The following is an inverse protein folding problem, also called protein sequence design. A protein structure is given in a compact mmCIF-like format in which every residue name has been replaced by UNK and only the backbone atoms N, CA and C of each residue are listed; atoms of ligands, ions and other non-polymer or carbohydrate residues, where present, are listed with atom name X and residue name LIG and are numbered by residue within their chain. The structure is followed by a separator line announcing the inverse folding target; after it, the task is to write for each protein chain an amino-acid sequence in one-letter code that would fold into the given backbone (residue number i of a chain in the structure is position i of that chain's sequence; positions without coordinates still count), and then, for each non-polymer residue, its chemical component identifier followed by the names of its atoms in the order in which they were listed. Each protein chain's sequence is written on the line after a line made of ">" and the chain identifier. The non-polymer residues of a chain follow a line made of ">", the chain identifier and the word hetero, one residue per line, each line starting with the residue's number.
data_IF_240770629420
#
_entry.id   IF_240770629420
#
_cell.length_a   1.000
_cell.length_b   1.000
_cell.length_c   1.000
_cell.angle_alpha   90.00
_cell.angle_beta   90.00
_cell.angle_gamma   90.00
#
_symmetry.space_group_name_H-M   'P 1'
#
loop_
_entity.id
_entity.type
_entity.pdbx_description
1 polymer ?
#
# COMPACT_ATOMS: atom_id res chain seq x y z
N UNK A 1 -6.47 -10.78 6.36
CA UNK A 1 -5.76 -11.57 5.13
C UNK A 1 -4.57 -11.41 5.57
N UNK A 2 -3.90 -12.27 5.77
CA UNK A 2 -2.07 -12.47 5.76
C UNK A 2 -2.34 -12.68 3.81
N UNK A 3 -1.18 -12.57 2.99
CA UNK A 3 -0.81 -12.34 2.04
C UNK A 3 -0.69 -14.00 1.62
N UNK A 4 -0.11 -14.64 2.32
CA UNK A 4 -0.42 -16.16 2.41
C UNK A 4 -1.68 -16.58 2.60
N UNK A 5 -2.57 -15.97 2.91
CA UNK A 5 -4.54 -17.00 3.42
C UNK A 5 -4.75 -17.18 1.64
N UNK A 6 -5.21 -18.33 2.21
CA UNK A 6 -6.24 -18.82 1.20
C UNK A 6 -7.02 -18.09 0.70
N UNK A 7 -8.11 -17.10 1.01
CA UNK A 7 -8.88 -16.37 0.86
C UNK A 7 -8.35 -14.98 -0.30
N UNK A 8 -6.84 -14.77 -0.08
CA UNK A 8 -6.08 -13.74 -0.62
C UNK A 8 -5.52 -14.29 -2.21
N UNK A 9 -5.12 -15.98 -2.08
CA UNK A 9 -4.95 -16.56 -2.85
C UNK A 9 -6.07 -16.21 -3.99
N UNK A 10 -7.02 -17.15 -3.73
CA UNK A 10 -8.58 -17.26 -4.17
C UNK A 10 -8.77 -15.60 -4.93
N UNK A 11 -8.81 -14.55 -3.85
CA UNK A 11 -8.91 -13.40 -4.98
C UNK A 11 -8.44 -12.71 -5.67
N UNK A 12 -7.40 -13.33 -5.73
CA UNK A 12 -6.19 -12.96 -6.62
C UNK A 12 -6.47 -13.55 -8.47
N UNK A 13 -6.27 -15.02 -7.74
CA UNK A 13 -6.50 -15.82 -8.77
C UNK A 13 -7.90 -15.58 -9.84
N UNK A 14 -8.86 -15.06 -9.12
CA UNK A 14 -10.01 -15.22 -9.34
C UNK A 14 -9.97 -13.50 -10.64
N UNK A 15 -9.48 -12.70 -9.63
CA UNK A 15 -9.23 -11.27 -10.24
C UNK A 15 -7.88 -11.65 -11.46
N UNK A 16 -7.13 -12.40 -11.56
CA UNK A 16 -6.28 -12.26 -12.37
C UNK A 16 -7.03 -13.43 -13.59
N UNK A 17 -7.36 -14.45 -13.71
CA UNK A 17 -8.54 -14.90 -14.20
C UNK A 17 -9.63 -13.97 -15.31
N UNK A 18 -10.35 -12.70 -14.43
CA UNK A 18 -11.33 -11.99 -14.95
C UNK A 18 -10.64 -11.04 -15.62
N UNK A 19 -9.27 -10.48 -15.38
CA UNK A 19 -9.14 -9.58 -15.92
C UNK A 19 -8.56 -10.06 -17.52
N UNK A 20 -7.84 -11.11 -17.50
CA UNK A 20 -7.57 -11.88 -18.96
C UNK A 20 -8.97 -12.15 -19.78
N UNK A 21 -9.69 -12.60 -19.36
CA UNK A 21 -11.49 -13.17 -19.75
C UNK A 21 -11.97 -12.40 -20.10
N UNK A 22 -12.02 -10.69 -19.96
CA UNK A 22 -12.77 -9.99 -19.58
C UNK A 22 -12.58 -8.91 -21.11
N UNK A 23 -13.31 -8.02 -21.51
CA UNK A 23 -13.09 -7.45 -22.68
C UNK A 23 -12.11 -6.13 -21.59
N UNK A 24 -10.61 -5.26 -22.41
CA UNK A 24 -10.48 -4.40 -22.09
C UNK A 24 -11.40 -3.16 -21.23
N UNK A 25 -12.73 -2.91 -21.52
CA UNK A 25 -13.09 -1.91 -21.09
C UNK A 25 -13.50 -2.24 -19.56
N UNK A 26 -13.69 -3.48 -19.11
CA UNK A 26 -13.98 -4.01 -17.73
C UNK A 26 -12.96 -4.01 -17.02
N UNK A 27 -11.61 -4.37 -17.57
CA UNK A 27 -10.58 -4.49 -16.80
C UNK A 27 -10.17 -3.65 -15.96
N UNK A 28 -10.08 -2.56 -15.57
CA UNK A 28 -10.09 -1.09 -14.68
C UNK A 28 -11.10 -1.70 -13.30
N UNK A 29 -12.60 -1.71 -14.00
CA UNK A 29 -13.51 -1.80 -13.30
C UNK A 29 -13.37 -3.09 -12.09
N UNK A 30 -12.97 -4.41 -12.69
CA UNK A 30 -12.74 -5.78 -12.30
C UNK A 30 -11.28 -5.48 -10.93
N UNK A 31 -9.91 -4.90 -11.37
CA UNK A 31 -8.91 -4.37 -10.38
C UNK A 31 -9.41 -3.41 -9.26
N UNK A 32 -10.49 -2.30 -9.25
CA UNK A 32 -11.50 -1.53 -8.68
C UNK A 32 -12.42 -2.68 -7.49
N UNK A 33 -13.05 -3.23 -8.51
CA UNK A 33 -14.19 -4.19 -7.55
C UNK A 33 -13.22 -4.91 -6.62
N UNK A 34 -12.20 -5.54 -7.15
CA UNK A 34 -11.01 -7.07 -6.67
C UNK A 34 -10.57 -5.77 -5.52
N UNK A 35 -10.35 -4.38 -5.68
CA UNK A 35 -9.51 -3.74 -4.09
C UNK A 35 -11.00 -3.65 -3.11
N UNK A 36 -11.68 -2.77 -3.76
CA UNK A 36 -12.80 -2.70 -2.74
C UNK A 36 -13.38 -3.60 -1.61
N UNK A 37 -13.23 -5.08 -2.38
CA UNK A 37 -13.43 -6.26 -1.86
C UNK A 37 -12.92 -6.80 -0.70
N UNK A 38 -11.67 -6.54 -1.37
CA UNK A 38 -10.46 -6.95 -0.40
C UNK A 38 -10.23 -6.34 1.03
N UNK A 39 -10.52 -4.79 1.07
CA UNK A 39 -10.56 -4.07 1.72
C UNK A 39 -12.08 -3.68 3.14
N UNK A 40 -12.93 -3.84 2.19
CA UNK A 40 -14.07 -4.19 3.03
C UNK A 40 -14.12 -5.42 3.55
N UNK A 41 -13.93 -6.11 2.95
CA UNK A 41 -13.22 -7.62 3.79
C UNK A 41 -12.96 -7.76 5.42
N UNK A 42 -11.70 -7.02 5.16
CA UNK A 42 -11.38 -6.82 6.44
C UNK A 42 -12.33 -5.65 7.83
N UNK A 43 -12.65 -4.45 7.39
CA UNK A 43 -13.62 -3.75 7.94
C UNK A 43 -14.28 -2.48 6.89
N UNK A 44 -15.38 -2.43 6.81
CA UNK A 44 -15.80 -1.43 6.29
C UNK A 44 -15.86 0.16 6.03
N UNK A 45 -15.65 0.26 7.59
CA UNK A 45 -15.20 1.58 7.93
C UNK A 45 -13.90 1.72 7.32
N UNK A 46 -12.64 0.73 7.22
CA UNK A 46 -11.53 0.63 6.41
C UNK A 46 -11.49 1.30 5.11
N UNK A 47 -12.68 0.68 4.25
CA UNK A 47 -13.03 1.17 3.15
C UNK A 47 -13.36 2.66 2.64
N UNK A 48 -13.90 2.98 3.87
CA UNK A 48 -14.95 4.31 4.08
C UNK A 48 -13.76 5.18 3.82
N UNK A 49 -12.67 5.44 4.79
CA UNK A 49 -11.56 5.92 5.45
C UNK A 49 -10.51 5.79 4.36
N UNK A 50 -10.47 4.62 3.28
CA UNK A 50 -9.37 4.68 2.13
C UNK A 50 -9.97 5.49 1.24
N UNK A 51 -11.27 5.17 1.15
CA UNK A 51 -12.28 5.85 -0.03
C UNK A 51 -11.96 7.71 -0.47
N UNK A 52 -12.72 8.07 1.55
CA UNK A 52 -12.50 9.24 1.69
C UNK A 52 -11.29 10.19 1.51
N UNK A 53 -9.74 9.87 1.75
CA UNK A 53 -8.21 9.84 1.33
C UNK A 53 -7.84 9.79 -0.12
N UNK A 54 -8.92 9.31 -0.34
CA UNK A 54 -8.37 9.12 -1.96
C UNK A 54 -8.88 9.82 -3.01
N UNK A 55 -10.23 10.19 -2.51
CA UNK A 55 -10.95 11.84 -2.96
C UNK A 55 -9.91 12.79 -2.81
N UNK A 56 -9.92 13.53 -1.44
CA UNK A 56 -9.19 13.86 -0.86
C UNK A 56 -7.89 14.10 -1.19
N UNK A 57 -7.05 13.76 -1.50
CA UNK A 57 -5.99 13.45 -2.40
C UNK A 57 -5.86 13.43 -3.84
N UNK A 58 -7.13 13.17 -4.53
CA UNK A 58 -7.26 13.18 -5.72
C UNK A 58 -7.93 14.80 -5.89
N UNK A 59 -8.35 15.05 -5.58
CA UNK A 59 -8.51 17.00 -5.71
C UNK A 59 -7.72 18.04 -5.02
N UNK A 60 -6.95 17.67 -4.03
CA UNK A 60 -5.86 18.70 -3.82
C UNK A 60 -4.65 18.63 -4.61
N UNK A 61 -4.37 17.16 -5.48
CA UNK A 61 -3.29 17.08 -6.37
C UNK A 61 -3.94 18.18 -7.74
N UNK A 62 -5.34 18.24 -7.99
CA UNK A 62 -5.96 19.08 -9.23
C UNK A 62 -5.96 20.56 -8.62
N UNK A 63 -6.21 20.61 -7.60
CA UNK A 63 -5.78 22.06 -7.04
C UNK A 63 -4.93 23.06 -7.20
N UNK A 64 -3.47 22.02 -6.74
CA UNK A 64 -2.11 22.22 -7.27
C UNK A 64 -1.87 22.31 -8.20
N UNK A 65 -2.11 21.93 -8.87
CA UNK A 65 -2.03 21.46 -10.08
C UNK A 65 -2.69 22.62 -11.11
N UNK A 66 -3.92 23.29 -10.86
CA UNK A 66 -4.49 24.51 -11.31
C UNK A 66 -3.76 25.82 -10.87
N UNK A 67 -3.09 25.78 -9.51
CA UNK A 67 -2.75 26.93 -8.81
C UNK A 67 -1.55 27.73 -9.91
N UNK A 68 -2.32 28.96 -10.28
CA UNK A 68 -1.64 30.16 -11.25
C UNK A 68 -0.38 30.41 -10.58
N UNK A 69 -0.39 30.96 -9.35
CA UNK A 69 0.31 31.37 -8.79
C UNK A 69 1.97 30.26 -7.50
N UNK A 70 2.83 30.43 -7.93
CA UNK A 70 3.79 29.90 -7.15
C UNK A 70 3.50 29.93 -5.72
N UNK A 71 2.96 31.02 -4.44
CA UNK A 71 2.38 31.12 -3.49
C UNK A 71 1.14 30.13 -2.79
N UNK A 72 0.20 30.21 -3.97
CA UNK A 72 -1.15 29.36 -3.88
C UNK A 72 -0.53 27.98 -3.85
N UNK A 73 0.03 27.38 -5.17
CA UNK A 73 0.28 26.22 -5.30
C UNK A 73 0.91 25.54 -3.54
N UNK A 74 2.17 26.21 -3.38
CA UNK A 74 2.52 26.02 -1.84
C UNK A 74 1.67 25.75 -0.65
N UNK A 75 0.78 26.86 -0.47
CA UNK A 75 -0.28 26.95 0.47
C UNK A 75 -0.59 25.72 0.83
N UNK A 76 -1.48 25.01 -1.14
CA UNK A 76 -2.23 24.26 -1.12
C UNK A 76 -1.67 22.41 -0.59
N UNK A 77 -0.18 22.71 -0.72
CA UNK A 77 0.74 21.63 -1.19
C UNK A 77 0.65 21.33 0.15
N UNK A 78 1.27 22.34 1.02
CA UNK A 78 2.01 22.25 2.61
C UNK A 78 0.19 22.19 3.51
N UNK A 79 -0.65 22.29 3.02
CA UNK A 79 -1.75 22.49 4.13
C UNK A 79 -2.19 20.98 3.52
N UNK A 80 -2.47 20.47 2.31
CA UNK A 80 -2.61 18.81 2.31
C UNK A 80 -1.95 17.79 2.97
N UNK A 81 -0.68 18.14 2.76
CA UNK A 81 0.01 17.52 3.62
C UNK A 81 0.26 17.17 5.09
N UNK A 82 -0.09 18.65 5.66
CA UNK A 82 -0.39 18.80 7.28
C UNK A 82 -1.85 18.25 7.25
N UNK A 83 -2.94 18.17 6.61
CA UNK A 83 -4.04 17.39 6.54
C UNK A 83 -3.86 15.56 6.86
N UNK A 84 -2.81 15.26 5.65
CA UNK A 84 -2.79 13.75 5.48
C UNK A 84 -2.10 13.16 6.78
N UNK A 85 -0.74 14.39 7.66
CA UNK A 85 -0.38 13.78 8.33
C UNK A 85 -1.02 13.75 9.68
N UNK A 86 -2.10 14.59 9.75
CA UNK A 86 -2.54 14.99 11.24
C UNK A 86 -3.98 13.98 10.95
N UNK A 87 -4.44 13.61 9.89
CA UNK A 87 -4.96 12.45 9.52
C UNK A 87 -4.96 11.10 10.66
N UNK A 88 -3.71 10.86 9.82
CA UNK A 88 -2.57 9.88 10.62
C UNK A 88 -2.64 9.45 11.57
N UNK A 89 -2.41 10.78 12.27
CA UNK A 89 -1.65 10.77 13.64
C UNK A 89 -3.14 10.88 14.58
N UNK A 90 -4.05 11.50 14.08
CA UNK A 90 -5.95 11.33 14.55
C UNK A 90 -5.78 9.86 14.53
N UNK A 91 -5.81 8.90 13.88
CA UNK A 91 -6.33 7.39 13.99
C UNK A 91 -5.29 6.37 14.38
N UNK A 92 -4.02 7.31 14.33
CA UNK A 92 -2.96 6.51 15.40
C UNK A 92 -3.08 6.46 16.85
N UNK A 93 -3.60 7.89 17.49
CA UNK A 93 -3.74 7.86 18.98
C UNK A 93 -5.26 8.35 19.71
N UNK A 94 -5.72 8.22 18.65
CA UNK A 94 -7.33 8.37 18.57
C UNK A 94 -7.90 7.36 19.86
N UNK A 95 -6.89 5.91 20.21
CA UNK A 95 -7.34 4.98 21.19
C UNK A 95 -6.90 5.35 22.69
N UNK A 96 -5.99 6.40 22.62
CA UNK A 96 -5.39 6.99 24.07
C UNK A 96 -5.72 8.66 24.38
N UNK A 97 -6.61 9.07 23.01
CA UNK A 97 -7.52 10.87 23.53
C UNK A 97 -8.45 10.30 23.42
N UNK A 98 -9.15 9.40 23.47
CA UNK A 98 -10.89 9.24 23.44
C UNK A 98 -11.27 7.56 23.82
N UNK A 99 -12.17 7.47 24.65
CA UNK A 99 -12.39 6.45 25.36
C UNK A 99 -13.25 5.42 24.33
N UNK A 100 -12.92 5.90 23.00
CA UNK A 100 -13.48 5.21 21.72
C UNK A 100 -12.69 4.22 21.33
N UNK A 101 -12.67 2.99 21.36
CA UNK A 101 -11.93 2.18 20.60
C UNK A 101 -12.28 2.23 18.76
N UNK A 102 -11.55 3.17 18.73
CA UNK A 102 -11.26 3.59 17.01
C UNK A 102 -10.34 2.46 16.16
N UNK A 103 -11.10 1.50 15.61
CA UNK A 103 -9.93 0.66 14.92
C UNK A 103 -9.10 1.48 13.90
N UNK A 104 -7.87 1.24 13.70
CA UNK A 104 -6.91 1.75 13.05
C UNK A 104 -6.97 0.96 12.03
N UNK A 105 -7.46 1.89 11.13
CA UNK A 105 -7.90 1.26 9.24
C UNK A 105 -6.36 0.82 8.94
N UNK A 106 -6.27 -0.56 8.61
CA UNK A 106 -5.18 -1.20 8.21
C UNK A 106 -4.46 -0.56 6.39
N UNK A 107 -3.10 -0.60 6.59
CA UNK A 107 -2.07 -0.07 5.63
C UNK A 107 -2.13 1.23 5.26
N UNK A 108 -3.19 2.26 6.89
CA UNK A 108 -3.31 3.61 6.67
C UNK A 108 -2.06 4.16 6.24
N UNK A 109 -0.78 4.19 6.91
CA UNK A 109 0.53 4.04 7.28
C UNK A 109 0.99 4.37 5.33
N UNK A 110 1.22 3.27 4.73
CA UNK A 110 1.45 3.19 3.30
C UNK A 110 0.75 4.26 2.24
N UNK A 111 -0.89 4.18 2.76
CA UNK A 111 -1.51 4.72 1.48
C UNK A 111 -1.33 6.36 1.80
N UNK A 112 -1.05 6.51 2.80
CA UNK A 112 -0.68 8.25 3.44
C UNK A 112 0.48 8.88 2.95
N UNK A 113 1.46 7.94 3.22
CA UNK A 113 2.77 8.17 2.26
C UNK A 113 2.45 8.09 0.78
N UNK A 114 1.87 7.13 0.52
CA UNK A 114 1.44 7.54 -0.87
C UNK A 114 0.98 8.45 -1.65
N UNK A 115 -0.10 9.01 -1.10
CA UNK A 115 -0.71 9.85 -1.11
C UNK A 115 0.22 11.02 -1.00
N UNK A 116 1.44 11.25 0.15
CA UNK A 116 1.91 12.45 0.19
C UNK A 116 2.88 12.46 -0.92
N UNK A 117 3.44 11.57 -1.68
CA UNK A 117 4.18 10.99 -2.46
C UNK A 117 3.84 11.46 -3.60
N UNK A 118 2.67 11.12 -4.35
CA UNK A 118 1.32 11.93 -5.40
C UNK A 118 1.63 13.25 -4.87
N UNK A 119 0.96 13.83 -4.39
CA UNK A 119 1.28 15.25 -3.99
C UNK A 119 2.58 16.22 -4.41
N UNK A 120 3.42 15.06 -3.66
CA UNK A 120 4.67 15.59 -3.72
C UNK A 120 5.26 15.95 -5.51
N UNK A 121 4.78 15.04 -6.36
CA UNK A 121 5.20 14.74 -7.80
C UNK A 121 4.71 15.86 -8.27
N UNK A 122 3.26 16.32 -7.97
CA UNK A 122 2.60 17.23 -8.65
C UNK A 122 3.28 18.57 -7.93
N UNK A 123 3.47 18.92 -6.86
CA UNK A 123 3.91 19.87 -6.73
C UNK A 123 5.39 20.24 -7.70
N UNK A 124 5.92 19.00 -7.57
CA UNK A 124 7.29 18.99 -8.21
C UNK A 124 7.13 19.48 -9.89
N UNK A 125 6.00 19.79 -10.52
CA UNK A 125 5.51 20.21 -11.86
C UNK A 125 4.66 18.75 -12.84
N UNK A 126 5.08 17.70 -12.16
CA UNK A 126 4.01 16.63 -12.56
C UNK A 126 2.34 16.98 -12.63
N UNK A 127 2.06 16.51 -13.74
CA UNK A 127 0.63 16.66 -14.43
C UNK A 127 -0.35 15.73 -13.04
N UNK A 128 -1.49 16.67 -12.90
CA UNK A 128 -2.13 15.49 -11.97
C UNK A 128 -2.94 14.68 -12.71
N UNK A 129 -3.61 13.73 -11.97
CA UNK A 129 -4.21 12.84 -12.76
C UNK A 129 -5.32 12.99 -12.88
N UNK A 130 -6.05 12.76 -14.50
CA UNK A 130 -7.08 13.56 -14.69
C UNK A 130 -8.57 12.44 -14.41
N UNK A 131 -8.33 11.41 -14.74
CA UNK A 131 -9.06 10.19 -14.50
C UNK A 131 -9.11 9.37 -12.68
N UNK A 132 -10.76 10.28 -12.62
CA UNK A 132 -11.07 9.42 -11.10
C UNK A 132 -10.61 7.69 -11.08
N UNK A 133 -11.09 6.87 -11.52
CA UNK A 133 -11.05 5.76 -11.91
C UNK A 133 -9.48 5.25 -11.51
N UNK A 134 -8.77 5.60 -12.91
CA UNK A 134 -7.19 5.20 -12.66
C UNK A 134 -6.34 5.49 -11.35
N UNK A 135 -7.02 7.20 -10.73
CA UNK A 135 -6.35 7.25 -9.26
C UNK A 135 -6.61 6.61 -8.24
N UNK A 136 -8.00 5.80 -8.08
CA UNK A 136 -8.66 4.75 -7.39
C UNK A 136 -7.90 3.60 -7.20
N UNK A 137 -7.58 2.81 -8.69
CA UNK A 137 -7.40 1.76 -8.73
C UNK A 137 -5.73 2.16 -8.02
N UNK A 138 -5.20 3.28 -8.45
CA UNK A 138 -3.72 3.32 -8.00
C UNK A 138 -3.29 3.32 -6.28
N UNK A 139 -4.63 3.90 -6.13
CA UNK A 139 -4.16 4.46 -4.06
C UNK A 139 -5.30 3.32 -3.87
N UNK A 140 -6.11 2.05 -4.38
CA UNK A 140 -6.33 1.03 -3.81
C UNK A 140 -6.01 -0.40 -4.13
N UNK A 141 -5.28 -0.21 -4.66
CA UNK A 141 -4.78 -1.33 -5.13
C UNK A 141 -4.40 -2.43 -4.37
N UNK A 142 -5.05 -3.54 -4.20
CA UNK A 142 -5.01 -4.51 -3.24
C UNK A 142 -3.80 -5.50 -3.03
N UNK A 143 -2.94 -5.24 -3.95
CA UNK A 143 -1.83 -5.80 -3.89
C UNK A 143 -0.73 -5.21 -3.10
N UNK A 144 -0.72 -3.67 -3.24
CA UNK A 144 -0.05 -3.00 -2.23
C UNK A 144 -0.42 -2.17 -1.20
N UNK A 145 -1.74 -2.53 -0.72
CA UNK A 145 -2.09 -1.85 0.09
C UNK A 145 -1.97 -1.95 1.51
N UNK A 146 -1.70 -3.48 1.68
CA UNK A 146 -1.32 -3.50 3.37
C UNK A 146 0.19 -3.24 3.59
N UNK A 147 1.36 -3.60 3.07
CA UNK A 147 2.73 -3.22 2.90
C UNK A 147 3.43 -3.66 1.67
N UNK A 148 2.63 -3.19 0.55
CA UNK A 148 3.61 -2.89 -0.72
C UNK A 148 4.76 -1.98 -0.52
N UNK A 149 5.10 -1.72 -1.96
CA UNK A 149 5.88 -0.47 -1.72
C UNK A 149 5.28 0.80 -2.30
N UNK A 150 5.36 1.59 -2.23
CA UNK A 150 5.23 2.83 -2.48
C UNK A 150 5.28 3.16 -3.33
N UNK A 151 4.93 3.02 -4.99
CA UNK A 151 4.80 3.03 -6.30
C UNK A 151 4.56 4.96 -6.60
N UNK A 152 5.36 5.03 -6.97
CA UNK A 152 5.05 6.91 -7.59
C UNK A 152 3.80 6.43 -8.34
N UNK A 153 3.58 7.63 -8.68
CA UNK A 153 1.87 7.64 -9.47
C UNK A 153 2.75 8.00 -11.33
N UNK A 154 3.87 8.43 -11.20
CA UNK A 154 4.48 8.65 -12.57
C UNK A 154 4.71 7.44 -13.30
N UNK A 155 4.95 6.23 -12.54
CA UNK A 155 5.52 4.99 -13.22
C UNK A 155 4.23 3.97 -13.38
N UNK A 156 3.09 4.03 -12.30
CA UNK A 156 2.14 3.14 -12.41
C UNK A 156 0.63 3.47 -13.30
N UNK A 157 0.49 5.08 -13.18
CA UNK A 157 -1.18 5.24 -13.96
C UNK A 157 -0.29 5.21 -15.56
N UNK A 158 0.66 5.55 -16.06
CA UNK A 158 1.14 5.16 -17.48
C UNK A 158 0.29 3.32 -17.49
N UNK A 159 0.85 2.92 -16.74
CA UNK A 159 0.78 1.16 -17.06
C UNK A 159 -0.74 0.80 -17.10
N UNK A 160 -1.62 1.76 -16.09
CA UNK A 160 -2.52 1.17 -16.23
C UNK A 160 -3.55 1.76 -17.11
N UNK A 161 -2.79 2.80 -18.07
CA UNK A 161 -3.60 3.42 -18.45
C UNK A 161 -3.87 2.76 -20.29
N UNK A 162 -2.02 2.17 -20.31
CA UNK A 162 -1.79 1.11 -21.60
C UNK A 162 -2.34 0.15 -21.92
N UNK A 163 -3.13 -0.87 -20.34
CA UNK A 163 -3.53 -1.54 -20.86
C UNK A 163 -3.54 -2.89 -21.49
N UNK A 164 -1.88 -2.65 -21.70
CA UNK A 164 -1.21 -4.04 -22.43
C UNK A 164 -1.54 -5.36 -22.03
N UNK A 165 -1.27 -5.94 -23.75
CA UNK A 165 -1.80 -7.21 -23.64
C UNK A 165 -0.77 -8.03 -22.89
N UNK A 166 -0.95 -9.10 -22.19
CA UNK A 166 0.10 -10.00 -20.94
C UNK A 166 1.09 -10.91 -22.00
N UNK A 167 2.52 -10.59 -21.98
CA UNK A 167 2.94 -11.39 -22.99
C UNK A 167 3.35 -12.57 -22.07
N UNK A 168 3.90 -13.80 -22.40
CA UNK A 168 4.07 -15.09 -22.06
C UNK A 168 5.54 -14.89 -21.41
N UNK A 169 6.35 -13.76 -21.63
CA UNK A 169 7.49 -13.67 -21.16
C UNK A 169 7.44 -12.46 -19.81
N UNK A 170 6.80 -11.75 -19.85
CA UNK A 170 6.38 -10.79 -18.95
C UNK A 170 5.82 -11.62 -17.77
N UNK A 171 4.63 -12.65 -17.93
CA UNK A 171 3.94 -13.64 -17.25
C UNK A 171 4.83 -14.37 -16.45
N UNK A 172 5.96 -15.21 -17.20
CA UNK A 172 7.11 -16.07 -16.51
C UNK A 172 7.94 -15.11 -15.48
N UNK A 173 8.47 -14.34 -15.61
CA UNK A 173 8.86 -13.46 -14.54
C UNK A 173 8.26 -12.63 -13.81
N UNK A 174 6.86 -12.31 -13.72
CA UNK A 174 6.44 -12.41 -12.73
C UNK A 174 6.18 -12.99 -12.02
N UNK A 175 5.72 -14.71 -12.28
CA UNK A 175 5.77 -15.94 -11.32
C UNK A 175 7.05 -15.83 -11.08
N UNK A 176 7.94 -15.88 -11.41
CA UNK A 176 9.28 -16.44 -10.69
C UNK A 176 9.74 -14.77 -9.68
N UNK A 177 8.89 -13.69 -9.99
CA UNK A 177 9.33 -12.83 -8.95
C UNK A 177 8.61 -13.40 -7.77
N UNK A 178 7.61 -13.67 -7.50
CA UNK A 178 6.30 -14.31 -6.99
C UNK A 178 6.98 -15.51 -6.07
N UNK A 179 7.37 -16.29 -6.92
CA UNK A 179 8.05 -17.46 -6.06
C UNK A 179 9.80 -16.92 -5.25
N UNK A 180 10.26 -16.21 -5.41
CA UNK A 180 11.13 -15.81 -4.69
C UNK A 180 10.78 -14.58 -3.79
N UNK A 181 10.07 -13.94 -3.88
CA UNK A 181 9.28 -13.76 -2.77
C UNK A 181 8.49 -14.21 -1.85
N UNK A 182 8.00 -15.59 -2.27
CA UNK A 182 7.56 -16.22 -1.26
C UNK A 182 8.40 -16.67 -0.36
N UNK A 183 9.82 -17.35 -0.93
CA UNK A 183 11.16 -17.73 -0.53
C UNK A 183 11.34 -17.44 0.80
N UNK A 184 11.98 -15.73 0.46
CA UNK A 184 12.72 -14.95 1.07
C UNK A 184 11.47 -14.49 2.21
N UNK A 185 9.78 -14.63 2.43
CA UNK A 185 9.19 -14.49 3.43
C UNK A 185 9.10 -15.82 3.87
N UNK A 186 8.57 -16.60 3.50
CA UNK A 186 8.38 -18.11 4.26
C UNK A 186 9.41 -18.84 5.17
N UNK A 187 10.23 -18.89 4.04
CA UNK A 187 11.94 -19.47 4.96
C UNK A 187 13.17 -18.48 5.38
N UNK A 188 13.06 -17.54 4.80
CA UNK A 188 14.07 -16.77 5.36
C UNK A 188 13.34 -15.83 6.62
N UNK A 189 12.35 -14.60 6.51
CA UNK A 189 11.67 -14.01 7.57
C UNK A 189 10.53 -15.00 8.82
N UNK A 190 9.91 -15.84 8.42
CA UNK A 190 8.89 -15.99 8.80
C UNK A 190 9.96 -17.37 10.28
N UNK A 191 10.74 -17.69 9.23
CA UNK A 191 11.52 -18.82 10.53
C UNK A 191 12.24 -18.37 11.45
N UNK A 192 13.11 -17.14 10.91
CA UNK A 192 13.41 -16.34 12.19
C UNK A 192 12.80 -15.22 12.67
N UNK A 193 11.76 -14.89 12.61
CA UNK A 193 10.55 -14.26 13.55
C UNK A 193 10.76 -14.45 15.03
N UNK A 194 9.93 -15.75 14.65
CA UNK A 194 9.50 -16.34 16.38
C UNK A 194 10.74 -16.29 17.01
N UNK A 195 12.14 -17.33 16.75
CA UNK A 195 13.56 -16.56 17.61
C UNK A 195 13.97 -14.74 18.12
N UNK A 196 13.50 -13.94 16.99
CA UNK A 196 13.64 -12.72 17.77
C UNK A 196 12.75 -11.87 19.11
N UNK A 197 11.21 -12.65 18.05
CA UNK A 197 10.27 -12.52 18.91
C UNK A 197 10.42 -12.96 20.76
N UNK A 198 11.08 -13.97 20.69
CA UNK A 198 10.98 -14.64 21.88
C UNK A 198 12.50 -14.45 22.88
N UNK A 199 12.96 -13.60 21.93
CA UNK A 199 14.38 -12.84 22.65
C UNK A 199 13.73 -11.64 23.50
N UNK A 200 13.08 -10.78 22.44
CA UNK A 200 12.83 -9.43 22.70
C UNK A 200 11.90 -9.51 23.64
N UNK A 201 10.95 -10.36 23.65
CA UNK A 201 9.29 -10.44 24.89
C UNK A 201 10.20 -11.22 25.99
N UNK A 202 11.64 -11.29 26.38
CA UNK A 202 11.90 -11.62 27.52
C UNK A 202 13.44 -10.95 28.00
N UNK A 203 13.92 -10.08 27.33
CA UNK A 203 14.92 -8.76 27.21
C UNK A 203 15.52 -9.55 28.67
N UNK A 204 15.22 -9.27 30.08
CA UNK A 204 15.75 -9.08 30.82
C UNK A 204 16.09 -10.51 31.49
N UNK A 205 15.72 -11.99 30.75
CA UNK A 205 16.25 -13.03 30.92
C UNK A 205 17.15 -13.92 29.81
N UNK A 206 17.42 -12.55 28.78
CA UNK A 206 18.10 -13.55 27.51
C UNK A 206 19.59 -13.10 27.67
N UNK A 207 20.17 -13.87 27.77
CA UNK A 207 21.85 -14.11 27.89
C UNK A 207 21.89 -12.64 26.43
N UNK A 208 23.38 -12.29 27.09
CA UNK A 208 24.26 -11.28 26.32
C UNK A 208 24.14 -11.99 24.77
N UNK A 209 24.43 -13.26 24.52
CA UNK A 209 24.54 -13.40 23.43
C UNK A 209 23.41 -13.84 22.59
N UNK A 210 22.23 -13.81 23.00
CA UNK A 210 21.20 -14.18 22.44
C UNK A 210 20.60 -12.59 22.15
N UNK A 211 21.06 -11.56 22.99
CA UNK A 211 20.03 -10.75 22.10
C UNK A 211 21.12 -10.14 21.53
N UNK A 212 22.26 -10.38 21.09
CA UNK A 212 23.19 -9.77 19.70
C UNK A 212 23.22 -10.57 18.57
N UNK A 213 22.45 -12.15 19.12
CA UNK A 213 22.18 -12.25 17.58
C UNK A 213 20.97 -12.07 17.19
N UNK A 214 20.14 -11.92 18.24
CA UNK A 214 18.17 -11.21 17.79
C UNK A 214 19.05 -10.07 17.14
N UNK A 215 19.61 -9.22 17.90
CA UNK A 215 20.28 -7.47 16.94
C UNK A 215 20.40 -7.88 15.35
N UNK A 216 21.48 -9.06 15.47
CA UNK A 216 21.95 -9.14 13.98
C UNK A 216 21.37 -9.92 12.89
N UNK A 217 20.31 -10.41 13.32
CA UNK A 217 19.14 -11.42 12.59
C UNK A 217 18.26 -10.85 12.30
N UNK A 218 17.72 -9.31 13.04
CA UNK A 218 16.65 -8.53 12.87
C UNK A 218 16.64 -7.48 11.87
N UNK A 219 17.60 -7.01 11.39
CA UNK A 219 17.74 -6.73 10.01
C UNK A 219 17.34 -7.63 8.66
N UNK A 220 18.25 -8.73 8.72
CA UNK A 220 17.97 -9.51 7.95
C UNK A 220 16.42 -10.14 7.29
N UNK A 221 15.63 -10.19 9.02
CA UNK A 221 14.18 -10.57 9.33
C UNK A 221 13.48 -9.12 8.57
N UNK A 222 13.57 -8.41 8.30
CA UNK A 222 13.13 -7.09 8.08
C UNK A 222 13.38 -6.98 6.94
N UNK A 223 14.63 -6.96 5.84
CA UNK A 223 14.85 -7.06 4.76
C UNK A 223 14.29 -7.74 3.87
N UNK A 224 14.06 -9.46 4.65
CA UNK A 224 13.54 -10.34 3.90
C UNK A 224 11.88 -10.61 3.71
N UNK A 225 11.63 -9.80 5.23
CA UNK A 225 10.27 -9.52 5.01
C UNK A 225 9.90 -8.02 4.27
N UNK A 226 10.00 -7.24 4.27
CA UNK A 226 9.96 -6.54 2.97
C UNK A 226 10.13 -6.47 1.57
N UNK A 227 11.49 -7.03 1.05
CA UNK A 227 11.66 -7.59 0.06
C UNK A 227 10.77 -8.57 -0.55
N UNK A 228 10.25 -9.91 0.23
CA UNK A 228 9.44 -10.67 -0.04
C UNK A 228 8.27 -10.41 -0.76
N UNK A 229 7.47 -9.30 0.11
CA UNK A 229 6.19 -8.47 -0.69
C UNK A 229 6.39 -7.79 -1.77
#
# INVERSE_FOLDING_TARGET
>A
MSFISLNFVVLFACTFILYHTLPSRFRKATLLTASCLFIGFYHLAFLITALILTLTTFYLGKWIGQAKRESGMKGIYFSGVCFLVVSWLAFRYADRLTDCHILFPLGISFYTFQAISYLTEIYWQEEPEKSLPDFMIYMLFFMKFLSGPIERASDMLPQLKSCKATDYTSMVYGMRLIVVGLIKKLILADSIAPYIDGVFGSVYTASGVQLLMACLLYPIELYAGFSGY
#
